data_IF_894181692523
#
_entry.id   IF_894181692523
#
_cell.length_a   1.000
_cell.length_b   1.000
_cell.length_c   1.000
_cell.angle_alpha   90.00
_cell.angle_beta   90.00
_cell.angle_gamma   90.00
#
_symmetry.space_group_name_H-M   'P 1'
#
loop_
_entity.id
_entity.type
_entity.pdbx_description
1 polymer ?
#
# COMPACT_ATOMS: atom_id res chain seq x y z
N UNK A 1 -37.06 -18.02 -11.79
CA UNK A 1 -36.29 -17.53 -11.86
C UNK A 1 -35.87 -16.00 -11.26
N UNK A 2 -36.86 -15.81 -10.54
CA UNK A 2 -36.86 -14.67 -9.63
C UNK A 2 -36.47 -14.41 -8.67
N UNK A 3 -36.00 -15.51 -7.45
CA UNK A 3 -35.73 -15.54 -6.29
C UNK A 3 -34.46 -15.35 -5.93
N UNK A 4 -33.33 -15.81 -6.63
CA UNK A 4 -32.70 -16.30 -6.80
C UNK A 4 -31.43 -14.83 -7.10
N UNK A 5 -32.11 -13.87 -8.07
CA UNK A 5 -31.43 -12.85 -7.89
C UNK A 5 -31.17 -11.32 -7.05
N UNK A 6 -32.37 -11.38 -6.70
CA UNK A 6 -32.61 -10.71 -5.16
C UNK A 6 -31.22 -10.28 -3.87
N UNK A 7 -31.13 -11.66 -3.50
CA UNK A 7 -30.17 -12.04 -2.60
C UNK A 7 -29.02 -11.63 -3.10
N UNK A 8 -28.18 -11.19 -4.12
CA UNK A 8 -27.08 -11.63 -4.53
C UNK A 8 -26.93 -9.84 -4.81
N UNK A 9 -28.04 -9.17 -4.80
CA UNK A 9 -28.12 -7.39 -5.16
C UNK A 9 -27.76 -6.65 -4.01
N UNK A 10 -28.42 -6.92 -2.89
CA UNK A 10 -28.43 -7.02 -1.45
C UNK A 10 -27.23 -7.20 -0.68
N UNK A 11 -25.64 -8.13 -1.37
CA UNK A 11 -24.46 -8.41 -0.98
C UNK A 11 -23.65 -7.53 -2.01
N UNK A 12 -23.59 -6.70 -2.59
CA UNK A 12 -23.10 -5.61 -3.39
C UNK A 12 -22.95 -4.66 -2.81
N UNK A 13 -23.71 -4.23 -1.99
CA UNK A 13 -23.70 -2.88 -1.23
C UNK A 13 -22.65 -2.84 -0.12
N UNK A 14 -22.24 -3.79 0.73
CA UNK A 14 -21.80 -4.37 1.70
C UNK A 14 -20.41 -4.83 1.28
N UNK A 15 -20.57 -5.20 -0.10
CA UNK A 15 -18.68 -5.57 -0.53
C UNK A 15 -18.47 -4.07 -1.08
N UNK A 16 -18.68 -3.24 -1.63
CA UNK A 16 -18.67 -2.17 -2.32
C UNK A 16 -17.95 -1.42 -1.08
N UNK A 17 -19.06 -1.44 -0.13
CA UNK A 17 -18.96 -0.10 1.13
C UNK A 17 -17.37 -0.91 1.79
N UNK A 18 -17.37 -1.77 1.86
CA UNK A 18 -15.84 -2.04 2.50
C UNK A 18 -14.81 -1.93 1.86
N UNK A 19 -14.89 -2.45 0.47
CA UNK A 19 -13.85 -1.98 -0.99
C UNK A 19 -13.70 -0.30 -0.46
N UNK A 20 -14.78 0.58 0.06
CA UNK A 20 -14.35 1.80 -0.41
C UNK A 20 -13.41 2.81 0.93
N UNK A 21 -13.83 1.79 2.32
CA UNK A 21 -14.11 1.64 3.76
C UNK A 21 -12.44 1.28 3.60
N UNK A 22 -11.69 0.19 2.58
CA UNK A 22 -10.47 -0.48 3.45
C UNK A 22 -9.72 0.42 2.01
N UNK A 23 -10.00 0.94 1.47
CA UNK A 23 -9.49 2.13 -0.06
C UNK A 23 -9.09 3.14 1.13
N UNK A 24 -10.01 4.05 1.35
CA UNK A 24 -9.79 5.25 1.68
C UNK A 24 -9.48 4.82 2.86
N UNK A 25 -9.85 4.07 3.89
CA UNK A 25 -8.91 4.14 5.58
C UNK A 25 -7.59 4.40 5.34
N UNK A 26 -6.95 2.91 4.08
CA UNK A 26 -5.58 2.86 3.86
C UNK A 26 -5.04 4.37 3.52
N UNK A 27 -5.56 4.86 2.60
CA UNK A 27 -5.49 6.25 2.02
C UNK A 27 -5.24 7.36 2.90
N UNK A 28 -5.96 7.78 4.05
CA UNK A 28 -6.48 8.30 4.74
C UNK A 28 -4.77 8.79 6.07
N UNK A 29 -4.83 7.35 6.85
CA UNK A 29 -3.76 6.76 7.19
C UNK A 29 -2.58 6.60 7.14
N UNK A 30 -2.01 6.13 5.30
CA UNK A 30 -0.46 6.42 5.04
C UNK A 30 -0.96 7.18 3.93
N UNK A 31 -1.35 7.49 3.07
CA UNK A 31 -0.93 8.29 1.88
C UNK A 31 -0.94 10.00 2.36
N UNK A 32 -2.16 10.00 3.56
CA UNK A 32 -2.00 11.71 3.78
C UNK A 32 -1.23 11.61 5.42
N UNK A 33 -0.43 10.93 5.75
CA UNK A 33 1.02 11.21 6.68
C UNK A 33 -0.10 11.01 8.08
N UNK A 34 -0.81 10.26 8.39
CA UNK A 34 -1.14 10.52 9.70
C UNK A 34 -0.43 9.51 10.70
N UNK A 35 0.11 8.41 9.86
CA UNK A 35 0.97 7.17 10.19
C UNK A 35 2.00 6.77 9.46
N UNK A 36 2.81 6.48 9.63
CA UNK A 36 4.46 6.24 9.02
C UNK A 36 4.50 5.61 8.04
N UNK A 37 3.62 4.05 8.32
CA UNK A 37 3.42 2.86 7.74
C UNK A 37 2.57 2.29 6.77
N UNK A 38 2.24 1.54 5.89
CA UNK A 38 1.45 1.79 4.94
C UNK A 38 -0.18 1.12 5.95
N UNK A 39 -0.15 0.64 6.53
CA UNK A 39 -1.30 0.10 7.52
C UNK A 39 -2.10 -0.60 6.87
N UNK A 40 -1.43 -1.86 6.67
CA UNK A 40 -2.16 -2.77 6.42
C UNK A 40 -3.25 -3.74 7.40
N UNK A 41 -3.34 -3.30 8.63
CA UNK A 41 -4.61 -4.13 9.67
C UNK A 41 -5.67 -3.53 9.27
N UNK A 42 -5.80 -1.91 8.78
CA UNK A 42 -7.25 -1.74 8.10
C UNK A 42 -7.81 -2.67 6.88
N UNK A 43 -6.74 -3.11 5.83
CA UNK A 43 -7.04 -3.94 5.11
C UNK A 43 -7.43 -5.42 5.29
N UNK A 44 -6.88 -5.74 6.79
CA UNK A 44 -6.72 -7.55 7.20
C UNK A 44 -8.18 -6.84 8.00
N UNK A 45 -8.98 -5.95 8.55
CA UNK A 45 -10.13 -6.34 9.46
C UNK A 45 -11.21 -6.22 8.39
N UNK A 46 -10.91 -5.54 7.31
CA UNK A 46 -11.72 -5.54 6.37
C UNK A 46 -12.15 -6.64 5.70
N UNK A 47 -10.80 -7.52 5.07
CA UNK A 47 -10.61 -8.72 5.03
C UNK A 47 -11.85 -9.48 5.63
N UNK A 48 -11.35 -9.62 7.08
CA UNK A 48 -12.27 -10.15 8.01
C UNK A 48 -13.37 -10.00 7.95
N UNK A 49 -14.14 -8.47 7.61
CA UNK A 49 -15.64 -8.46 7.76
C UNK A 49 -16.25 -8.94 6.72
N UNK A 50 -15.37 -8.83 5.34
CA UNK A 50 -15.60 -8.94 4.18
C UNK A 50 -16.23 -10.44 3.77
N UNK A 51 -15.53 -11.79 4.67
CA UNK A 51 -15.49 -13.00 4.85
C UNK A 51 -17.10 -13.31 5.93
N UNK A 52 -16.83 -12.87 6.68
CA UNK A 52 -17.92 -12.90 7.75
C UNK A 52 -19.25 -12.25 7.58
N UNK A 53 -19.33 -11.61 6.56
CA UNK A 53 -20.30 -10.45 6.40
C UNK A 53 -21.06 -10.85 5.29
N UNK A 54 -20.17 -11.60 3.91
CA UNK A 54 -20.56 -11.47 2.29
C UNK A 54 -20.67 -13.17 2.45
N UNK A 55 -21.73 -13.46 1.55
CA UNK A 55 -22.23 -15.07 1.49
C UNK A 55 -20.92 -15.52 0.46
N UNK A 56 -20.96 -14.87 -0.63
CA UNK A 56 -19.93 -14.84 -2.15
C UNK A 56 -19.02 -14.86 -1.48
N UNK A 57 -18.38 -16.27 -2.24
CA UNK A 57 -16.82 -16.35 -2.67
C UNK A 57 -16.42 -14.91 -2.76
N UNK A 58 -16.93 -14.01 -3.81
CA UNK A 58 -16.59 -12.72 -4.36
C UNK A 58 -16.37 -11.90 -2.96
N UNK A 59 -16.41 -12.15 -1.82
CA UNK A 59 -16.06 -11.54 -0.70
C UNK A 59 -14.38 -11.55 -1.24
N UNK A 60 -13.81 -12.45 -1.22
CA UNK A 60 -12.36 -12.02 -1.53
C UNK A 60 -11.70 -11.54 -2.45
N UNK A 61 -12.30 -10.70 -3.03
CA UNK A 61 -12.14 -9.59 -3.94
C UNK A 61 -11.93 -8.18 -3.41
N UNK A 62 -12.56 -8.48 -1.88
CA UNK A 62 -12.81 -6.92 -1.17
C UNK A 62 -11.00 -6.81 -0.86
N UNK A 63 -10.28 -7.46 -0.19
CA UNK A 63 -8.56 -7.40 -0.31
C UNK A 63 -8.26 -6.73 -1.25
N UNK A 64 -8.28 -7.58 -2.36
CA UNK A 64 -7.87 -7.08 -3.66
C UNK A 64 -8.02 -5.79 -4.32
N UNK A 65 -8.74 -5.46 -4.54
CA UNK A 65 -9.54 -4.30 -4.63
C UNK A 65 -9.26 -3.21 -4.07
N UNK A 66 -9.01 -3.21 -2.26
CA UNK A 66 -9.01 -2.52 -1.58
C UNK A 66 -7.59 -1.97 -1.78
N UNK A 67 -6.70 -2.83 -2.17
CA UNK A 67 -5.50 -2.79 -2.27
C UNK A 67 -5.06 -1.72 -3.25
N UNK A 68 -5.97 -2.74 -4.75
CA UNK A 68 -5.36 -1.65 -5.64
C UNK A 68 -5.88 -0.32 -5.69
N UNK A 69 -6.85 -0.24 -5.26
CA UNK A 69 -7.78 1.12 -4.68
C UNK A 69 -6.61 2.14 -4.02
N UNK A 70 -6.50 1.43 -2.78
CA UNK A 70 -5.42 2.49 -1.95
C UNK A 70 -3.62 2.64 -2.79
N UNK A 71 -3.58 1.58 -3.53
CA UNK A 71 -1.86 1.88 -3.50
C UNK A 71 -1.84 2.93 -5.31
N UNK A 72 -3.48 2.96 -6.22
CA UNK A 72 -3.48 3.82 -6.82
C UNK A 72 -3.86 5.47 -6.10
N UNK A 73 -3.91 5.52 -5.46
CA UNK A 73 -4.61 6.77 -4.78
C UNK A 73 -3.47 7.38 -4.25
N UNK A 74 -2.44 6.29 -3.57
CA UNK A 74 -0.91 6.94 -2.84
C UNK A 74 -0.29 7.19 -4.14
N UNK A 75 -0.44 6.58 -5.00
CA UNK A 75 0.92 6.99 -6.77
C UNK A 75 1.47 5.72 -6.40
N UNK A 76 1.52 4.58 -5.74
CA UNK A 76 2.19 3.31 -5.80
C UNK A 76 2.45 2.52 -7.17
N UNK A 77 3.31 2.44 -8.01
CA UNK A 77 3.09 2.19 -9.32
C UNK A 77 3.12 0.66 -9.24
N UNK A 78 1.74 -0.15 -8.82
CA UNK A 78 1.52 -1.39 -8.92
C UNK A 78 1.86 -2.55 -9.75
N UNK A 79 1.88 -1.30 -11.15
CA UNK A 79 2.19 -2.44 -12.55
C UNK A 79 4.10 -1.76 -13.32
N UNK A 80 4.46 -1.28 -12.67
CA UNK A 80 5.67 -0.42 -12.71
C UNK A 80 6.68 -1.37 -12.43
N UNK A 81 7.62 -2.37 -13.09
CA UNK A 81 8.46 -3.35 -13.07
C UNK A 81 9.33 -3.34 -11.78
N UNK A 82 9.67 -1.95 -10.98
CA UNK A 82 10.38 -1.86 -9.89
C UNK A 82 10.20 -2.85 -8.21
N UNK A 83 11.48 -2.65 -8.12
CA UNK A 83 11.64 -3.61 -6.87
C UNK A 83 11.13 -3.69 -5.92
N UNK A 84 10.06 -2.66 -5.28
CA UNK A 84 8.69 -2.89 -4.16
C UNK A 84 7.57 -3.43 -5.16
N UNK A 85 8.16 -3.51 -6.35
CA UNK A 85 6.40 -4.22 -6.78
C UNK A 85 6.55 -5.43 -7.05
N UNK A 86 7.94 -6.08 -6.68
CA UNK A 86 7.93 -7.37 -6.83
C UNK A 86 7.36 -8.26 -5.28
N UNK A 87 7.50 -7.76 -3.95
CA UNK A 87 6.73 -8.14 -3.03
C UNK A 87 5.36 -8.04 -3.34
N UNK A 88 4.48 -7.48 -4.30
CA UNK A 88 3.18 -7.62 -4.41
C UNK A 88 2.55 -8.90 -4.69
N UNK A 89 3.01 -9.81 -5.22
CA UNK A 89 2.58 -11.22 -4.98
C UNK A 89 2.39 -11.89 -4.01
N UNK A 90 3.20 -11.52 -2.95
CA UNK A 90 3.29 -12.06 -1.65
C UNK A 90 2.60 -10.80 -0.31
N UNK A 91 2.10 -10.21 -1.12
CA UNK A 91 0.84 -9.00 -0.04
C UNK A 91 0.12 -9.51 -0.70
N UNK A 92 -0.46 -9.74 -1.69
CA UNK A 92 -1.71 -10.10 -2.22
C UNK A 92 -2.33 -11.06 -1.70
N UNK A 93 -1.04 -12.29 -2.00
CA UNK A 93 -1.48 -13.76 -1.41
C UNK A 93 -1.81 -13.54 0.32
N UNK A 94 -1.07 -12.91 0.89
CA UNK A 94 -0.92 -12.85 2.25
C UNK A 94 -2.57 -12.32 2.84
N UNK A 95 -3.21 -11.14 2.45
CA UNK A 95 -4.59 -11.17 2.34
C UNK A 95 -5.21 -12.46 2.26
N UNK A 96 -5.06 -13.03 0.71
CA UNK A 96 -5.96 -14.18 0.47
C UNK A 96 -5.28 -15.06 1.26
N UNK A 97 -4.46 -15.52 2.01
CA UNK A 97 -4.53 -16.11 3.32
C UNK A 97 -5.55 -15.92 4.57
N UNK A 98 -5.34 -15.00 4.98
CA UNK A 98 -6.20 -14.59 5.88
C UNK A 98 -6.97 -14.94 5.60
N UNK A 99 -7.96 -14.72 4.60
CA UNK A 99 -9.37 -14.65 4.24
C UNK A 99 -9.90 -16.00 4.11
N UNK A 100 -8.48 -16.83 3.60
CA UNK A 100 -8.99 -18.07 3.44
C UNK A 100 -9.54 -19.03 4.58
N UNK A 101 -8.40 -18.44 5.87
CA UNK A 101 -8.43 -19.03 7.00
C UNK A 101 -9.89 -18.68 7.74
N UNK A 102 -10.31 -17.41 7.59
CA UNK A 102 -11.49 -16.96 8.31
C UNK A 102 -12.44 -17.67 7.65
N UNK A 103 -12.35 -17.97 5.98
CA UNK A 103 -13.12 -18.54 5.22
C UNK A 103 -13.78 -19.89 5.86
N UNK A 104 -12.44 -20.44 6.03
CA UNK A 104 -12.27 -21.98 6.93
C UNK A 104 -12.97 -22.05 8.36
N UNK A 105 -12.96 -21.34 8.87
CA UNK A 105 -13.32 -20.93 9.93
C UNK A 105 -14.77 -20.19 10.44
N UNK A 106 -15.29 -19.80 9.16
CA UNK A 106 -16.37 -18.93 9.24
C UNK A 106 -17.81 -19.23 10.40
N UNK A 107 -17.96 -20.32 10.57
CA UNK A 107 -19.00 -20.63 11.20
C UNK A 107 -18.56 -20.59 12.69
N UNK A 108 -17.62 -21.60 12.93
CA UNK A 108 -17.13 -21.53 14.43
C UNK A 108 -16.85 -20.22 14.78
N UNK A 109 -16.26 -19.33 14.32
CA UNK A 109 -16.02 -17.70 14.36
C UNK A 109 -17.27 -17.17 14.88
N UNK A 110 -18.17 -17.19 13.40
CA UNK A 110 -19.40 -16.56 13.85
C UNK A 110 -20.34 -16.92 15.21
N UNK A 111 -20.10 -18.29 15.48
CA UNK A 111 -21.43 -18.76 16.90
C UNK A 111 -20.15 -18.37 18.22
N UNK A 112 -18.62 -17.88 18.24
CA UNK A 112 -18.05 -17.53 19.33
C UNK A 112 -18.18 -15.80 19.21
N UNK A 113 -18.05 -15.21 18.07
CA UNK A 113 -18.06 -13.64 18.35
C UNK A 113 -19.54 -13.04 18.05
N UNK A 114 -20.61 -13.61 18.15
CA UNK A 114 -21.91 -13.27 17.74
C UNK A 114 -22.43 -13.25 19.45
N UNK A 115 -21.98 -14.07 20.39
CA UNK A 115 -22.46 -14.38 22.05
C UNK A 115 -21.91 -12.53 22.63
N UNK A 116 -20.96 -11.92 22.11
CA UNK A 116 -20.15 -10.61 22.90
C UNK A 116 -19.94 -10.92 24.70
N UNK A 117 -19.45 -12.50 24.55
CA UNK A 117 -19.03 -12.79 25.94
C UNK A 117 -17.69 -12.23 25.93
N UNK A 118 -16.76 -12.38 27.11
CA UNK A 118 -15.28 -12.07 26.86
C UNK A 118 -14.33 -13.15 26.29
N UNK A 119 -15.17 -14.62 26.34
CA UNK A 119 -14.28 -15.14 25.35
C UNK A 119 -14.23 -14.56 23.68
N UNK A 120 -15.22 -13.72 23.18
CA UNK A 120 -15.28 -13.23 22.17
C UNK A 120 -14.49 -11.97 21.92
N UNK A 121 -14.32 -11.32 22.87
CA UNK A 121 -13.42 -10.05 23.09
C UNK A 121 -11.62 -10.73 22.76
N UNK A 122 -11.33 -12.03 23.51
CA UNK A 122 -10.20 -12.87 23.44
C UNK A 122 -10.02 -13.32 22.15
N UNK A 123 -11.03 -14.08 21.59
CA UNK A 123 -10.77 -14.37 20.19
C UNK A 123 -10.85 -13.35 19.00
N UNK A 124 -11.34 -12.24 19.23
CA UNK A 124 -11.31 -10.86 18.60
C UNK A 124 -9.32 -10.68 18.63
N UNK A 125 -9.22 -10.44 19.40
CA UNK A 125 -7.62 -10.01 19.42
C UNK A 125 -6.44 -10.82 19.35
N UNK A 126 -7.15 -12.27 19.62
CA UNK A 126 -6.18 -13.51 18.57
C UNK A 126 -6.04 -13.05 17.39
N UNK A 127 -7.72 -13.13 16.55
CA UNK A 127 -7.74 -13.43 15.12
C UNK A 127 -6.63 -12.06 15.07
N UNK A 128 -6.52 -10.62 15.45
CA UNK A 128 -5.86 -9.56 15.05
C UNK A 128 -4.53 -9.77 15.38
N UNK A 129 -3.85 -10.33 15.96
CA UNK A 129 -2.38 -10.94 16.41
C UNK A 129 -2.55 -12.19 15.34
N UNK A 130 -2.88 -12.75 15.65
CA UNK A 130 -2.62 -14.31 14.51
C UNK A 130 -2.59 -13.75 12.80
N UNK A 131 -3.34 -12.73 12.64
CA UNK A 131 -3.89 -12.91 11.39
C UNK A 131 -2.52 -12.09 10.81
N UNK A 132 -2.35 -10.80 11.75
CA UNK A 132 -0.93 -9.87 11.44
C UNK A 132 0.37 -10.53 11.17
N UNK A 133 0.51 -11.49 12.33
CA UNK A 133 1.83 -13.02 12.58
C UNK A 133 1.87 -13.68 10.97
N UNK A 134 0.82 -14.15 10.81
CA UNK A 134 0.79 -14.80 9.57
C UNK A 134 0.91 -13.67 8.50
N UNK A 135 0.51 -13.16 8.25
CA UNK A 135 0.79 -11.97 7.13
C UNK A 135 2.53 -11.44 6.87
N UNK A 136 3.24 -11.06 8.23
CA UNK A 136 4.60 -10.60 8.22
C UNK A 136 5.01 -11.41 8.22
N UNK A 137 4.41 -12.79 8.87
CA UNK A 137 6.06 -14.07 8.02
C UNK A 137 6.07 -14.38 6.76
N UNK A 138 4.85 -14.43 6.34
CA UNK A 138 4.61 -14.77 4.72
C UNK A 138 5.62 -13.40 3.66
N UNK A 139 5.33 -12.33 4.29
CA UNK A 139 5.82 -11.09 3.26
C UNK A 139 7.11 -11.22 3.72
N UNK A 140 7.91 -11.55 4.87
CA UNK A 140 9.10 -11.17 5.11
C UNK A 140 10.02 -12.86 4.07
N UNK A 141 9.10 -13.57 4.07
CA UNK A 141 9.71 -14.95 3.77
C UNK A 141 9.48 -14.57 1.90
N UNK A 142 8.25 -13.73 1.43
CA UNK A 142 8.85 -13.32 0.48
C UNK A 142 9.85 -11.95 0.07
N UNK A 143 10.30 -11.28 0.73
CA UNK A 143 11.44 -10.66 0.88
C UNK A 143 12.56 -11.57 0.81
N UNK A 144 12.97 -12.38 1.64
CA UNK A 144 14.15 -13.29 1.39
C UNK A 144 13.99 -14.24 0.12
N UNK A 145 12.49 -14.76 -0.09
CA UNK A 145 12.85 -15.47 -1.47
C UNK A 145 13.18 -14.34 -2.99
N UNK A 146 12.91 -13.00 -2.90
CA UNK A 146 13.08 -12.59 -4.16
C UNK A 146 14.10 -11.67 -4.25
N UNK A 147 14.69 -11.17 -2.87
CA UNK A 147 15.74 -10.23 -2.46
C UNK A 147 16.91 -10.81 -2.18
N UNK A 148 16.91 -11.97 -1.10
CA UNK A 148 18.09 -12.08 -0.68
C UNK A 148 19.01 -13.51 -0.98
N UNK A 149 20.12 -13.54 -0.60
CA UNK A 149 20.60 -14.87 -0.75
C UNK A 149 19.79 -15.97 0.37
N UNK A 150 19.66 -17.69 -0.38
CA UNK A 150 18.66 -18.90 0.40
C UNK A 150 19.66 -19.03 1.39
N UNK A 151 20.43 -18.79 2.10
CA UNK A 151 20.90 -19.07 3.35
C UNK A 151 20.43 -18.84 5.02
N UNK A 152 20.70 -19.14 5.86
CA UNK A 152 20.29 -19.32 7.08
C UNK A 152 20.99 -18.21 7.73
N UNK A 153 21.82 -17.16 7.24
CA UNK A 153 22.37 -16.40 8.03
C UNK A 153 21.21 -14.81 7.32
N UNK A 154 21.01 -14.58 6.33
CA UNK A 154 20.06 -13.83 5.43
C UNK A 154 18.58 -14.28 5.54
N UNK A 155 17.73 -15.22 5.97
CA UNK A 155 17.02 -15.55 6.29
C UNK A 155 16.65 -15.24 7.82
N UNK A 156 17.74 -15.38 8.83
CA UNK A 156 17.04 -14.51 10.14
C UNK A 156 17.15 -12.95 10.09
N UNK A 157 18.50 -12.29 9.14
CA UNK A 157 18.68 -10.75 9.13
C UNK A 157 16.86 -10.56 8.41
N UNK A 158 16.28 -10.70 7.58
CA UNK A 158 15.20 -10.67 6.54
C UNK A 158 14.52 -10.23 7.99
N UNK A 159 13.89 -12.09 8.86
CA UNK A 159 13.06 -11.45 10.04
C UNK A 159 13.12 -10.35 11.29
N UNK A 160 14.91 -10.35 11.33
CA UNK A 160 14.69 -9.52 12.23
C UNK A 160 14.68 -7.96 11.73
N UNK A 161 15.01 -7.67 10.88
CA UNK A 161 14.75 -6.89 10.03
C UNK A 161 13.56 -6.11 10.14
N UNK A 162 12.28 -7.20 9.98
CA UNK A 162 11.15 -6.88 10.17
C UNK A 162 10.54 -6.64 11.15
N UNK A 163 11.31 -6.83 12.40
CA UNK A 163 10.63 -6.83 13.68
C UNK A 163 10.18 -5.31 14.20
N UNK A 164 10.57 -4.49 13.99
CA UNK A 164 10.36 -3.02 14.91
C UNK A 164 8.51 -2.73 13.55
N UNK A 165 8.72 -3.14 12.48
CA UNK A 165 7.11 -2.95 11.59
C UNK A 165 6.11 -3.98 11.98
N UNK A 166 6.91 -4.88 12.74
CA UNK A 166 5.48 -6.47 13.34
C UNK A 166 5.51 -5.95 14.80
N UNK A 167 6.19 -5.48 15.04
CA UNK A 167 5.74 -5.06 16.60
C UNK A 167 4.74 -3.92 16.29
N UNK A 168 4.62 -2.72 15.49
CA UNK A 168 3.88 -1.95 15.21
C UNK A 168 2.57 -2.24 14.45
N UNK A 169 2.44 -3.43 13.64
CA UNK A 169 1.50 -4.33 13.20
C UNK A 169 0.76 -4.61 13.61
N UNK A 170 1.31 -5.65 14.99
CA UNK A 170 0.55 -6.64 16.07
C UNK A 170 -0.19 -5.28 16.66
N UNK A 171 0.01 -4.28 17.51
CA UNK A 171 -0.36 -3.42 18.32
C UNK A 171 -2.08 -2.84 17.67
N UNK A 172 -1.60 -2.26 16.17
CA UNK A 172 -2.20 -2.05 15.10
C UNK A 172 -3.53 -3.03 14.56
N UNK A 173 -2.84 -4.02 14.91
CA UNK A 173 -3.70 -5.53 14.21
C UNK A 173 -4.65 -5.39 15.22
N UNK A 174 -4.30 -5.85 16.58
CA UNK A 174 -5.21 -5.83 17.82
C UNK A 174 -6.13 -4.60 17.84
N UNK A 175 -5.73 -3.65 18.18
CA UNK A 175 -6.52 -2.37 17.71
C UNK A 175 -7.86 -2.66 16.57
N UNK A 176 -7.30 -2.38 15.44
CA UNK A 176 -8.38 -2.21 14.56
C UNK A 176 -9.33 -3.50 14.51
N UNK A 177 -9.20 -5.11 15.38
CA UNK A 177 -9.94 -5.93 14.86
C UNK A 177 -10.92 -5.65 16.68
N UNK A 178 -10.37 -5.27 17.55
CA UNK A 178 -11.49 -5.09 18.69
C UNK A 178 -11.78 -3.70 19.07
N UNK A 179 -11.42 -2.67 18.11
CA UNK A 179 -12.75 -1.37 17.65
C UNK A 179 -12.91 -1.35 16.71
N UNK A 180 -12.86 -1.73 15.80
CA UNK A 180 -13.50 -1.78 14.50
C UNK A 180 -14.20 -3.48 14.50
N UNK A 181 -13.87 -4.70 14.26
CA UNK A 181 -14.27 -5.92 13.78
C UNK A 181 -15.06 -5.93 14.41
N UNK A 182 -14.96 -5.84 16.47
CA UNK A 182 -15.76 -6.76 16.72
C UNK A 182 -17.45 -6.32 17.13
N UNK A 183 -17.47 -4.63 17.58
CA UNK A 183 -18.49 -3.97 17.24
C UNK A 183 -19.23 -3.99 16.31
N UNK A 184 -19.19 -3.88 14.88
CA UNK A 184 -19.38 -4.10 13.70
C UNK A 184 -20.18 -5.61 13.76
N UNK A 185 -19.54 -6.90 14.22
CA UNK A 185 -20.14 -8.34 14.53
C UNK A 185 -21.19 -8.17 15.28
N UNK A 186 -20.91 -7.52 16.72
CA UNK A 186 -21.86 -7.45 17.67
C UNK A 186 -23.07 -6.90 17.31
N UNK A 187 -22.86 -5.90 16.71
CA UNK A 187 -24.11 -5.30 16.01
C UNK A 187 -24.71 -5.62 14.77
N UNK A 188 -24.63 -6.65 14.24
CA UNK A 188 -25.77 -7.39 13.01
C UNK A 188 -25.68 -8.40 13.65
N UNK A 189 -25.18 -9.12 14.75
CA UNK A 189 -25.57 -10.24 15.31
C UNK A 189 -26.79 -10.00 15.88
N UNK A 190 -26.80 -8.64 16.92
CA UNK A 190 -28.14 -8.66 17.68
C UNK A 190 -29.46 -8.17 16.75
N UNK A 191 -29.18 -7.18 15.28
CA UNK A 191 -29.79 -7.21 14.05
C UNK A 191 -30.12 -8.13 13.57
N UNK A 192 -29.53 -9.20 13.51
CA UNK A 192 -29.71 -10.56 12.81
C UNK A 192 -30.86 -11.19 14.06
N UNK A 193 -30.55 -11.43 15.16
CA UNK A 193 -31.81 -11.90 16.06
C UNK A 193 -33.24 -11.27 15.54
N UNK A 194 -33.29 -9.65 15.47
CA UNK A 194 -34.26 -9.20 15.47
C UNK A 194 -34.97 -9.09 13.78
N UNK A 195 -34.07 -10.08 12.76
CA UNK A 195 -34.20 -10.08 11.31
C UNK A 195 -34.68 -11.93 11.19
N UNK A 196 -34.16 -12.96 12.17
CA UNK A 196 -33.99 -14.31 12.09
C UNK A 196 -33.04 -14.67 11.02
N UNK A 197 -32.17 -13.75 10.67
CA UNK A 197 -31.14 -14.23 9.57
C UNK A 197 -29.84 -14.86 10.06
N UNK A 198 -30.31 -16.61 10.03
CA UNK A 198 -29.27 -17.49 10.12
C UNK A 198 -27.89 -16.99 9.37
N UNK A 199 -26.77 -17.87 10.39
CA UNK A 199 -25.66 -17.89 9.88
C UNK A 199 -25.45 -18.79 8.80
N UNK A 200 -25.43 -18.56 7.69
CA UNK A 200 -25.25 -19.11 6.46
C UNK A 200 -24.02 -20.50 6.68
N UNK A 201 -24.27 -21.82 6.50
CA UNK A 201 -23.67 -22.48 5.88
C UNK A 201 -23.32 -22.36 4.99
N UNK A 202 -22.00 -22.25 4.25
CA UNK A 202 -21.76 -22.59 3.23
C UNK A 202 -21.13 -24.20 2.88
N UNK A 203 -21.84 -24.86 2.29
CA UNK A 203 -21.31 -25.98 1.51
C UNK A 203 -19.80 -26.29 1.03
N UNK A 204 -19.06 -27.44 1.74
CA UNK A 204 -17.61 -27.31 1.16
C UNK A 204 -17.58 -27.01 0.00
N UNK A 205 -18.51 -27.64 -1.16
CA UNK A 205 -18.05 -27.24 -2.74
C UNK A 205 -17.86 -25.67 -3.13
N UNK A 206 -18.91 -25.06 -2.07
CA UNK A 206 -18.72 -23.39 -2.63
C UNK A 206 -17.00 -23.16 -2.09
N UNK A 207 -16.15 -23.58 -1.38
CA UNK A 207 -15.32 -23.15 -1.00
C UNK A 207 -13.75 -23.77 -1.72
N UNK A 208 -14.37 -24.32 -2.52
CA UNK A 208 -13.03 -25.22 -3.40
C UNK A 208 -12.47 -23.50 -4.54
N UNK A 209 -13.41 -22.66 -4.65
CA UNK A 209 -12.84 -21.90 -6.02
C UNK A 209 -11.87 -21.28 -5.47
N UNK A 210 -12.59 -20.87 -3.72
CA UNK A 210 -11.42 -19.69 -3.09
C UNK A 210 -10.44 -20.47 -2.81
N UNK A 211 -10.24 -21.86 -2.49
CA UNK A 211 -9.35 -22.35 -2.23
C UNK A 211 -7.93 -22.55 -3.44
N UNK A 212 -8.69 -23.10 -4.53
CA UNK A 212 -7.84 -23.21 -5.32
C UNK A 212 -7.14 -21.30 -6.23
N UNK A 213 -7.99 -20.34 -5.99
CA UNK A 213 -7.46 -19.06 -5.62
C UNK A 213 -6.03 -18.55 -5.23
N UNK A 214 -6.49 -18.73 -3.97
CA UNK A 214 -5.19 -18.82 -2.82
C UNK A 214 -3.85 -19.86 -3.40
N UNK A 215 -4.28 -20.46 -3.64
CA UNK A 215 -3.22 -21.59 -4.16
C UNK A 215 -2.43 -21.35 -5.35
N UNK A 216 -3.33 -20.56 -6.82
CA UNK A 216 -2.71 -19.71 -7.56
C UNK A 216 -2.31 -19.05 -7.30
N UNK A 217 -2.75 -17.86 -6.29
CA UNK A 217 -1.90 -16.90 -5.64
C UNK A 217 -0.46 -16.93 -5.38
N UNK A 218 -0.91 -18.11 -4.46
CA UNK A 218 0.77 -18.10 -3.89
C UNK A 218 1.56 -19.44 -4.70
N UNK A 219 1.28 -19.91 -5.57
CA UNK A 219 1.89 -20.34 -6.63
C UNK A 219 2.55 -19.54 -7.38
N UNK A 220 1.73 -18.52 -8.39
CA UNK A 220 2.24 -17.31 -8.76
C UNK A 220 3.40 -16.27 -8.14
N UNK A 221 3.18 -16.45 -6.98
CA UNK A 221 3.97 -15.43 -5.77
C UNK A 221 5.66 -16.56 -5.99
N UNK A 222 5.75 -17.56 -6.22
CA UNK A 222 6.91 -17.95 -6.65
C UNK A 222 7.36 -18.08 -8.08
N UNK A 223 7.02 -17.96 -8.97
CA UNK A 223 7.06 -17.99 -10.09
C UNK A 223 7.86 -16.82 -10.93
N UNK A 224 7.69 -15.35 -10.42
CA UNK A 224 7.99 -13.99 -10.82
C UNK A 224 9.52 -14.03 -10.99
N UNK A 225 10.81 -14.33 -10.20
CA UNK A 225 11.81 -13.62 -10.46
C UNK A 225 13.27 -14.40 -9.97
N UNK A 226 12.72 -15.53 -9.60
CA UNK A 226 13.69 -16.47 -9.14
C UNK A 226 14.80 -16.98 -10.38
N UNK A 227 15.31 -16.49 -11.45
CA UNK A 227 16.30 -16.92 -12.38
C UNK A 227 17.65 -16.42 -11.94
N UNK A 228 17.74 -15.76 -11.05
CA UNK A 228 19.43 -15.41 -10.73
C UNK A 228 19.20 -15.24 -9.05
N UNK A 229 20.27 -16.11 -8.51
CA UNK A 229 19.92 -16.02 -7.09
C UNK A 229 20.63 -14.86 -6.58
N UNK A 230 19.81 -13.84 -6.06
CA UNK A 230 20.18 -12.55 -5.03
C UNK A 230 21.78 -12.73 -4.87
N UNK A 231 22.68 -12.00 -5.00
CA UNK A 231 24.13 -12.17 -4.75
C UNK A 231 24.26 -11.02 -3.20
N UNK A 232 22.97 -10.56 -3.02
CA UNK A 232 23.64 -9.18 -1.60
C UNK A 232 23.08 -10.21 -0.55
N UNK A 233 24.48 -9.66 0.06
CA UNK A 233 24.77 -10.79 1.35
C UNK A 233 24.40 -9.41 2.85
N UNK A 234 24.16 -8.09 2.74
CA UNK A 234 23.88 -6.89 3.69
C UNK A 234 22.35 -7.08 4.12
N UNK A 235 22.11 -6.72 5.11
CA UNK A 235 20.83 -6.17 5.01
C UNK A 235 20.43 -5.12 4.10
N UNK A 236 19.72 -5.16 3.24
CA UNK A 236 19.22 -3.43 2.59
C UNK A 236 18.56 -3.37 4.02
N UNK A 237 19.17 -2.38 4.39
CA UNK A 237 18.07 -0.90 5.05
C UNK A 237 18.72 0.05 4.52
N UNK A 238 18.67 -0.77 2.88
CA UNK A 238 18.21 0.56 1.92
C UNK A 238 17.04 1.25 2.31
N UNK A 239 17.43 3.05 2.77
CA UNK A 239 16.36 3.82 2.26
C UNK A 239 16.32 3.22 0.79
N UNK A 240 15.51 3.06 0.03
CA UNK A 240 15.34 1.90 -1.06
C UNK A 240 15.99 3.06 -1.97
N UNK A 241 17.02 2.70 -2.57
CA UNK A 241 17.56 3.26 -3.82
C UNK A 241 16.50 3.82 -4.88
N UNK A 242 15.85 3.11 -4.99
CA UNK A 242 14.68 3.14 -6.25
C UNK A 242 13.51 4.72 -4.61
N UNK A 243 13.96 5.58 -5.39
CA UNK A 243 13.33 6.85 -4.10
C UNK A 243 11.76 7.15 -5.08
N UNK A 244 10.57 6.66 -4.70
CA UNK A 244 9.23 7.09 -5.35
C UNK A 244 9.69 8.70 -4.95
N UNK A 245 10.08 9.51 -5.85
CA UNK A 245 9.39 11.26 -6.37
C UNK A 245 8.69 11.41 -6.83
N UNK A 246 7.79 12.46 -6.34
CA UNK A 246 6.91 13.43 -6.66
C UNK A 246 7.32 14.28 -7.29
N UNK A 247 7.59 14.91 -8.55
CA UNK A 247 7.86 15.92 -8.89
C UNK A 247 6.42 16.75 -9.24
N UNK A 248 6.29 17.73 -8.91
CA UNK A 248 5.25 19.19 -8.97
C UNK A 248 5.84 20.43 -9.46
N UNK A 249 5.54 20.90 -11.04
CA UNK A 249 5.88 21.66 -11.89
C UNK A 249 4.82 22.54 -12.20
N UNK A 250 4.85 24.01 -11.40
CA UNK A 250 3.83 24.61 -11.14
C UNK A 250 3.76 26.08 -11.58
N UNK A 251 2.79 27.04 -12.46
CA UNK A 251 2.57 28.08 -12.45
C UNK A 251 1.02 28.57 -11.94
N UNK A 252 0.95 29.96 -12.51
CA UNK A 252 -0.27 30.43 -12.16
C UNK A 252 -1.51 29.78 -13.20
N UNK A 253 -1.09 29.04 -14.22
CA UNK A 253 -1.65 28.91 -15.34
C UNK A 253 -1.50 27.58 -15.56
N UNK A 254 -0.82 26.48 -15.51
CA UNK A 254 -0.59 24.87 -15.19
C UNK A 254 -0.01 24.16 -14.25
N UNK A 255 -0.52 22.79 -14.52
CA UNK A 255 0.76 22.23 -13.46
C UNK A 255 0.89 20.78 -14.09
N UNK A 256 2.66 20.53 -13.95
CA UNK A 256 2.64 18.84 -14.65
C UNK A 256 2.83 18.34 -13.38
N UNK A 257 2.38 17.34 -13.00
CA UNK A 257 2.80 16.15 -11.93
C UNK A 257 3.31 14.87 -12.64
N UNK A 258 4.27 14.20 -11.83
CA UNK A 258 4.88 13.50 -12.36
C UNK A 258 5.41 12.32 -11.45
N UNK A 259 5.52 11.14 -11.31
CA UNK A 259 6.36 10.16 -10.14
C UNK A 259 7.06 9.51 -11.12
N UNK A 260 8.36 9.54 -10.63
CA UNK A 260 9.44 8.80 -11.12
C UNK A 260 10.66 8.47 -10.04
N UNK A 261 11.70 7.33 -10.44
CA UNK A 261 12.39 6.53 -9.74
C UNK A 261 13.77 6.96 -9.35
N UNK A 262 13.86 7.39 -8.76
CA UNK A 262 15.16 8.03 -8.48
C UNK A 262 16.35 6.69 -8.65
N UNK A 263 17.48 7.40 -8.88
CA UNK A 263 18.67 6.07 -9.22
C UNK A 263 19.85 6.74 -8.31
N UNK A 264 20.47 5.51 -7.99
CA UNK A 264 22.00 5.96 -7.15
C UNK A 264 22.99 7.64 -7.66
N UNK A 265 22.71 8.62 -7.00
CA UNK A 265 23.33 9.54 -7.61
C UNK A 265 22.51 10.77 -7.95
N UNK A 266 21.26 10.60 -8.46
CA UNK A 266 20.15 11.58 -9.19
C UNK A 266 20.48 12.59 -8.11
N UNK A 267 20.48 14.17 -8.77
CA UNK A 267 19.77 14.92 -8.06
C UNK A 267 18.29 15.39 -8.52
N UNK A 268 18.18 17.06 -8.14
CA UNK A 268 16.62 17.39 -7.89
C UNK A 268 16.43 17.89 -9.66
N UNK A 269 17.53 18.14 -10.10
CA UNK A 269 17.79 18.36 -11.21
C UNK A 269 17.77 17.75 -12.64
N UNK A 270 18.64 16.18 -12.20
CA UNK A 270 18.31 15.22 -13.07
C UNK A 270 17.26 14.88 -12.83
N UNK A 271 16.33 14.64 -11.77
CA UNK A 271 15.00 13.97 -12.20
C UNK A 271 14.01 14.98 -12.80
N UNK A 272 14.39 16.09 -12.55
CA UNK A 272 14.26 17.26 -13.44
C UNK A 272 13.96 17.42 -15.03
N UNK A 273 15.42 16.84 -15.23
CA UNK A 273 15.60 16.39 -17.15
C UNK A 273 14.86 15.43 -17.58
N UNK A 274 14.83 14.10 -16.45
CA UNK A 274 14.22 13.01 -17.08
C UNK A 274 12.30 13.59 -17.32
N UNK A 275 12.13 13.64 -16.33
CA UNK A 275 10.27 14.05 -16.27
C UNK A 275 9.98 14.86 -17.63
N UNK A 276 11.32 16.31 -17.90
CA UNK A 276 10.87 16.94 -19.04
C UNK A 276 11.32 15.69 -20.70
N UNK A 277 12.19 14.61 -20.63
CA UNK A 277 12.50 13.63 -21.52
C UNK A 277 11.23 12.98 -21.71
N UNK A 278 10.31 12.56 -20.48
CA UNK A 278 9.39 11.12 -20.40
C UNK A 278 8.06 12.15 -20.75
N UNK A 279 7.38 13.53 -20.43
CA UNK A 279 6.52 13.71 -20.58
C UNK A 279 7.09 15.50 -21.61
N UNK A 280 7.92 15.07 -22.64
CA UNK A 280 8.14 16.20 -23.77
C UNK A 280 7.76 17.50 -23.54
N UNK A 281 8.22 18.26 -22.16
CA UNK A 281 8.48 19.37 -22.15
C UNK A 281 9.98 20.11 -22.48
N UNK A 282 10.06 21.16 -22.70
CA UNK A 282 11.37 21.65 -22.70
C UNK A 282 12.06 22.47 -21.29
N UNK A 283 13.32 22.13 -21.01
CA UNK A 283 13.87 23.14 -19.94
C UNK A 283 15.53 23.26 -20.63
N UNK A 284 15.61 25.21 -19.77
CA UNK A 284 16.74 25.56 -20.04
C UNK A 284 17.07 25.79 -19.08
N UNK A 285 18.69 25.96 -18.94
CA UNK A 285 19.30 26.16 -17.88
C UNK A 285 20.87 26.37 -18.08
N UNK A 286 21.23 27.61 -17.13
CA UNK A 286 22.60 27.61 -16.99
C UNK A 286 23.97 27.37 -16.10
N UNK A 287 24.72 26.99 -16.20
CA UNK A 287 25.63 26.76 -14.96
C UNK A 287 25.98 27.90 -14.89
N UNK A 288 26.65 27.97 -13.53
CA UNK A 288 27.35 29.43 -13.08
C UNK A 288 28.75 28.74 -12.00
N UNK A 289 29.70 29.10 -12.97
CA UNK A 289 31.03 28.82 -11.89
C UNK A 289 31.49 29.13 -11.01
N UNK A 290 30.97 30.39 -10.67
CA UNK A 290 31.44 31.51 -9.55
C UNK A 290 30.29 30.85 -8.62
N UNK A 291 28.96 30.15 -8.70
CA UNK A 291 28.55 29.55 -7.58
C UNK A 291 28.85 28.01 -7.44
N UNK A 292 28.89 27.84 -8.61
CA UNK A 292 29.12 26.27 -8.12
C UNK A 292 27.75 25.80 -8.25
N UNK A 293 26.81 25.89 -9.52
CA UNK A 293 25.03 26.09 -9.38
C UNK A 293 24.51 26.03 -10.36
N UNK A 294 23.88 25.21 -10.78
CA UNK A 294 22.69 24.89 -12.44
C UNK A 294 21.50 26.05 -12.04
N UNK A 295 21.44 27.37 -12.54
CA UNK A 295 20.42 28.42 -12.23
C UNK A 295 19.58 27.80 -13.45
N UNK A 296 18.04 27.11 -13.28
CA UNK A 296 16.76 26.97 -14.32
C UNK A 296 15.94 28.59 -14.81
N UNK A 297 16.40 28.42 -16.05
CA UNK A 297 16.42 29.63 -16.70
C UNK A 297 15.01 29.26 -17.93
N UNK A 298 14.38 28.62 -17.89
CA UNK A 298 13.26 28.30 -17.87
C UNK A 298 12.13 26.53 -18.17
N UNK A 299 11.22 26.07 -17.71
CA UNK A 299 10.45 25.24 -17.94
C UNK A 299 9.12 24.77 -18.86
N UNK A 300 9.12 24.14 -20.08
CA UNK A 300 7.96 24.28 -20.71
C UNK A 300 7.85 25.91 -20.96
N UNK A 301 8.85 26.31 -21.50
CA UNK A 301 9.04 27.61 -22.03
C UNK A 301 8.23 28.80 -21.04
N UNK A 302 8.05 28.76 -20.19
CA UNK A 302 8.01 29.71 -18.84
C UNK A 302 9.29 30.03 -18.69
N UNK A 303 9.76 31.28 -19.08
CA UNK A 303 11.06 31.72 -18.60
C UNK A 303 11.30 32.34 -17.54
N UNK A 304 12.16 32.46 -16.34
CA UNK A 304 12.02 33.38 -15.77
C UNK A 304 12.66 34.87 -15.92
N UNK A 305 12.59 35.49 -14.87
CA UNK A 305 12.19 37.00 -15.11
C UNK A 305 10.52 37.60 -15.76
N UNK A 306 10.15 36.82 -16.48
CA UNK A 306 8.61 37.13 -16.58
C UNK A 306 7.69 37.61 -15.77
N UNK A 307 7.02 38.87 -15.60
CA UNK A 307 6.38 39.44 -14.66
C UNK A 307 7.13 39.28 -13.06
N UNK A 308 8.37 39.32 -13.11
CA UNK A 308 9.22 39.25 -11.84
C UNK A 308 9.24 37.85 -11.37
N UNK A 309 8.84 36.68 -11.82
CA UNK A 309 8.76 35.54 -11.37
C UNK A 309 9.71 34.63 -11.78
N UNK A 310 10.50 33.63 -10.90
CA UNK A 310 11.68 32.87 -10.84
C UNK A 310 11.23 31.77 -11.11
N UNK A 311 12.27 30.71 -10.99
CA UNK A 311 11.99 29.58 -10.82
C UNK A 311 12.53 28.97 -9.29
N UNK A 312 11.96 28.78 -8.58
CA UNK A 312 11.50 28.37 -7.25
C UNK A 312 11.93 26.70 -6.91
N UNK A 313 12.92 25.85 -6.43
CA UNK A 313 13.05 24.92 -6.06
C UNK A 313 12.49 24.45 -4.75
N UNK A 314 11.68 23.66 -4.61
CA UNK A 314 11.79 23.00 -2.50
C UNK A 314 11.52 21.81 -2.96
N UNK A 315 12.07 21.14 -1.79
CA UNK A 315 11.95 19.69 -1.32
C UNK A 315 11.37 19.62 -0.51
N UNK A 316 9.73 18.86 0.15
CA UNK A 316 9.50 18.56 1.07
C UNK A 316 8.72 19.79 2.01
N UNK A 317 8.05 20.38 0.70
CA UNK A 317 7.75 21.86 1.19
C UNK A 317 9.06 22.54 1.95
N UNK A 318 10.29 22.70 1.46
CA UNK A 318 11.21 23.73 2.49
C UNK A 318 12.81 23.85 0.98
N UNK A 319 12.60 25.14 1.37
CA UNK A 319 13.74 25.38 -0.38
C UNK A 319 15.08 25.32 0.43
N UNK A 320 15.86 24.58 -0.16
CA UNK A 320 17.10 23.61 -0.05
C UNK A 320 18.20 24.69 0.26
N UNK A 321 19.81 24.31 0.93
CA UNK A 321 20.68 25.57 1.44
C UNK A 321 21.43 25.22 0.11
N UNK A 322 21.05 24.03 -1.04
CA UNK A 322 22.04 23.83 -2.14
C UNK A 322 21.27 24.23 -3.50
N UNK A 323 22.23 24.01 -4.39
CA UNK A 323 21.31 24.23 -5.76
C UNK A 323 20.91 22.38 -6.11
N UNK A 324 19.49 22.72 -7.25
CA UNK A 324 18.88 21.40 -7.34
C UNK A 324 19.61 20.56 -8.13
N UNK A 325 20.95 21.10 -8.64
CA UNK A 325 22.20 19.88 -9.19
C UNK A 325 22.84 19.15 -8.17
N UNK A 326 22.62 19.63 -7.07
CA UNK A 326 23.52 19.48 -6.10
C UNK A 326 22.93 18.62 -4.56
N UNK A 327 21.50 18.82 -4.89
CA UNK A 327 20.51 18.28 -3.80
C UNK A 327 20.44 16.42 -3.87
N UNK A 328 21.00 15.75 -3.52
CA UNK A 328 20.70 14.35 -3.52
C UNK A 328 19.20 14.11 -3.24
N UNK A 329 18.44 13.12 -4.23
CA UNK A 329 17.29 12.78 -3.73
C UNK A 329 17.08 11.80 -3.19
N UNK A 330 16.34 12.14 -2.15
CA UNK A 330 15.85 10.53 -0.97
C UNK A 330 14.68 10.27 -1.15
N UNK A 331 13.84 8.94 -0.92
CA UNK A 331 12.64 8.15 -1.29
C UNK A 331 11.75 9.37 -0.77
N UNK A 332 10.28 8.91 -1.20
CA UNK A 332 9.41 10.22 -0.85
C UNK A 332 9.60 11.49 -1.22
N UNK A 333 10.72 11.81 -1.48
CA UNK A 333 10.57 13.56 -1.55
C UNK A 333 9.92 14.00 -2.72
N UNK A 334 9.23 14.84 -2.02
CA UNK A 334 8.30 15.64 -2.92
C UNK A 334 9.15 17.10 -3.45
N UNK A 335 9.21 16.79 -4.96
CA UNK A 335 9.83 18.01 -5.50
C UNK A 335 9.14 19.03 -6.39
N UNK A 336 9.14 20.26 -5.85
CA UNK A 336 7.94 21.27 -6.38
C UNK A 336 9.16 22.52 -7.05
N UNK A 337 8.35 22.50 -8.08
CA UNK A 337 9.27 23.56 -9.15
C UNK A 337 7.93 24.75 -8.90
N UNK A 338 8.50 26.07 -8.31
CA UNK A 338 7.35 26.50 -8.38
C UNK A 338 7.67 28.05 -9.08
N UNK A 339 6.87 28.45 -10.14
CA UNK A 339 7.54 29.48 -10.70
C UNK A 339 6.79 31.27 -10.21
N UNK A 340 7.38 31.50 -9.31
CA UNK A 340 7.04 33.11 -8.57
C UNK A 340 8.07 33.62 -8.06
N UNK A 341 7.29 34.72 -7.59
CA UNK A 341 8.57 36.13 -7.41
C UNK A 341 8.95 35.44 -5.57
N UNK A 342 10.17 35.72 -5.74
CA UNK A 342 11.07 35.16 -4.92
C UNK A 342 10.86 36.10 -3.37
N UNK A 343 10.64 35.49 -2.41
CA UNK A 343 10.22 35.75 -1.01
C UNK A 343 11.44 37.12 -0.74
N UNK A 344 11.18 38.31 -0.75
CA UNK A 344 11.88 39.32 -0.46
C UNK A 344 12.74 39.72 0.98
#
# INVERSE_FOLDING_TARGET
MKMKNQGNLYQLLPLIGLIIIGTIGRYVLYGMGVQPFPNFEIIMVVTFLAIMLIRSPLALIVPLASMVGSDLLIGNPIFVGDQMNRIVLFTYSGFALIALLTLLNKNRLWNTLSQGRLKSIGLMAGLGVGSVLLYDIWTNMGWWYLMYPHDASSLLLVYTAGLPFMLYHLISGLVTFCAIGLPIILYIAKKNDHLQLQPIQLRIIHKIPAVLLVLGLIALSFTGTAATIPQKSEVWVEKSDQTSIRIIITTDSWTITDNLVAKPGDTAYSVLQRSAQENSFSIDATYYAQFDSTLINSINNAVGGTDGNYWQYYVNGRLPEVGADKYPVTNGDVLTWSFEVPPT
#
